data_IF_377327819148
#
_entry.id   IF_377327819148
#
_cell.length_a   1.000
_cell.length_b   1.000
_cell.length_c   1.000
_cell.angle_alpha   90.00
_cell.angle_beta   90.00
_cell.angle_gamma   90.00
#
_symmetry.space_group_name_H-M   'P 1'
#
loop_
_entity.id
_entity.type
_entity.pdbx_description
1 polymer ?
#
# COMPACT_ATOMS: atom_id res chain seq x y z
N UNK A 1 5.09 -4.67 -8.41
CA UNK A 1 4.47 -5.08 -6.93
C UNK A 1 3.67 -3.21 -6.62
N UNK A 2 4.51 -2.73 -7.17
CA UNK A 2 4.04 -1.35 -6.41
C UNK A 2 2.74 -0.53 -7.16
N UNK A 3 2.56 -0.65 -8.19
CA UNK A 3 1.54 -0.30 -9.41
C UNK A 3 -0.02 -1.48 -8.97
N UNK A 4 0.64 -2.72 -8.62
CA UNK A 4 -0.33 -4.11 -8.55
C UNK A 4 -1.19 -3.48 -7.68
N UNK A 5 -0.72 -2.61 -6.27
CA UNK A 5 -1.46 -2.26 -5.08
C UNK A 5 -2.71 -1.45 -5.39
N UNK A 6 -2.88 -0.94 -6.88
CA UNK A 6 -4.28 -0.13 -7.02
C UNK A 6 -4.85 -0.61 -7.94
N UNK A 7 -5.11 -2.33 -8.41
CA UNK A 7 -5.74 -3.09 -8.81
C UNK A 7 -7.10 -2.79 -8.37
N UNK A 8 -7.26 -2.90 -6.87
CA UNK A 8 -8.78 -2.84 -6.30
C UNK A 8 -9.01 -0.78 -6.30
N UNK A 9 -8.49 -0.31 -6.76
CA UNK A 9 -9.54 1.18 -6.42
C UNK A 9 -10.96 1.05 -7.52
N UNK A 10 -11.79 1.98 -7.08
CA UNK A 10 -12.59 2.35 -7.85
C UNK A 10 -12.68 2.95 -8.73
N UNK A 11 -12.27 4.40 -8.82
CA UNK A 11 -11.81 5.22 -9.72
C UNK A 11 -10.32 5.59 -9.97
N UNK A 12 -9.86 5.77 -11.55
CA UNK A 12 -7.93 5.66 -12.04
C UNK A 12 -7.62 7.33 -11.21
N UNK A 13 -8.81 8.14 -11.28
CA UNK A 13 -8.03 8.97 -10.73
C UNK A 13 -7.68 9.27 -8.79
N UNK A 14 -7.67 8.09 -8.48
CA UNK A 14 -7.66 7.85 -7.28
C UNK A 14 -6.72 7.27 -7.15
N UNK A 15 -6.14 7.03 -8.24
CA UNK A 15 -4.39 6.22 -8.25
C UNK A 15 -3.22 7.25 -8.25
N UNK A 16 -2.87 7.21 -7.11
CA UNK A 16 -1.65 8.42 -7.05
C UNK A 16 -0.56 7.57 -5.91
N UNK A 17 0.47 7.87 -6.60
CA UNK A 17 1.52 7.47 -6.05
C UNK A 17 2.14 8.45 -4.68
N UNK A 18 2.55 7.29 -3.67
CA UNK A 18 2.75 7.28 -2.01
C UNK A 18 3.86 6.72 -1.41
N UNK A 19 4.39 7.14 -0.20
CA UNK A 19 5.07 7.03 0.00
C UNK A 19 5.27 5.55 1.09
N UNK A 20 3.99 5.53 1.30
CA UNK A 20 2.98 4.20 2.21
C UNK A 20 3.53 3.27 1.44
N UNK A 21 2.31 3.20 -0.05
CA UNK A 21 2.84 1.81 -0.98
C UNK A 21 4.21 1.60 -1.19
N UNK A 22 4.66 2.63 -1.60
CA UNK A 22 6.38 2.20 -2.17
C UNK A 22 6.99 1.61 -0.16
N UNK A 23 6.95 1.83 0.34
CA UNK A 23 7.19 1.07 1.50
C UNK A 23 6.37 -0.14 1.87
N UNK A 24 5.59 -0.49 0.90
CA UNK A 24 4.86 -1.53 1.79
C UNK A 24 5.33 -2.16 0.48
N UNK A 25 5.39 -2.24 -0.83
CA UNK A 25 6.08 -2.87 -2.23
C UNK A 25 7.52 -3.44 -1.46
N UNK A 26 8.38 -2.63 -0.75
CA UNK A 26 9.55 -2.66 -0.73
C UNK A 26 9.59 -4.29 0.19
N UNK A 27 8.66 -3.70 1.57
CA UNK A 27 8.50 -4.77 2.56
C UNK A 27 7.54 -5.84 2.43
N UNK A 28 7.06 -6.53 0.86
CA UNK A 28 6.90 -7.06 0.36
C UNK A 28 8.18 -8.19 -0.58
N UNK A 29 8.51 -7.44 -1.21
CA UNK A 29 9.81 -7.84 -2.11
C UNK A 29 11.13 -8.35 -1.98
N UNK A 30 11.50 -7.17 -0.75
CA UNK A 30 12.65 -7.75 0.12
C UNK A 30 12.92 -9.03 0.37
N UNK A 31 12.01 -9.57 1.46
CA UNK A 31 12.16 -11.12 2.33
C UNK A 31 12.17 -11.93 0.97
N UNK A 32 11.17 -11.82 -0.59
CA UNK A 32 11.24 -13.00 -1.42
C UNK A 32 12.32 -13.18 -1.94
N UNK A 33 13.89 -11.95 -1.83
CA UNK A 33 14.92 -12.64 -2.25
C UNK A 33 15.67 -13.47 -1.20
N UNK A 34 15.16 -13.83 0.03
CA UNK A 34 15.87 -14.13 0.75
C UNK A 34 15.01 -15.45 0.92
N UNK A 35 14.11 -15.47 0.33
CA UNK A 35 13.01 -16.74 0.19
C UNK A 35 13.95 -17.61 -0.70
N UNK A 36 13.88 -16.77 -1.77
CA UNK A 36 14.68 -17.19 -2.98
C UNK A 36 15.71 -18.06 -2.98
N UNK A 37 16.77 -17.06 -2.43
CA UNK A 37 18.21 -18.01 -2.00
C UNK A 37 17.93 -19.10 -1.40
N UNK A 38 17.23 -19.11 -0.15
CA UNK A 38 17.25 -20.54 0.81
C UNK A 38 16.41 -21.28 0.34
N UNK A 39 15.18 -20.99 -0.90
CA UNK A 39 14.77 -22.11 -1.43
C UNK A 39 15.51 -23.00 -2.26
N UNK A 40 15.68 -21.65 -3.26
CA UNK A 40 16.81 -22.56 -4.90
C UNK A 40 18.06 -22.21 -4.36
N UNK A 41 18.74 -22.97 -3.66
CA UNK A 41 20.24 -22.59 -3.11
C UNK A 41 20.71 -23.22 -4.27
N UNK A 42 20.55 -24.14 -5.43
CA UNK A 42 20.78 -24.79 -5.92
C UNK A 42 21.30 -24.15 -7.20
N UNK A 43 20.60 -23.32 -7.70
CA UNK A 43 20.23 -22.34 -8.35
C UNK A 43 21.61 -21.31 -8.88
N UNK A 44 21.75 -20.35 -7.41
CA UNK A 44 22.57 -19.77 -6.86
C UNK A 44 23.80 -19.82 -6.70
N UNK A 45 24.63 -20.37 -7.64
CA UNK A 45 25.63 -20.31 -7.55
C UNK A 45 27.04 -19.59 -6.60
N UNK A 46 26.92 -18.54 -7.40
CA UNK A 46 28.14 -17.43 -6.53
C UNK A 46 27.30 -17.03 -5.24
N UNK A 47 28.89 -17.67 -4.34
CA UNK A 47 28.74 -17.18 -2.34
C UNK A 47 28.84 -15.42 -2.69
N UNK A 48 29.71 -15.00 -2.93
CA UNK A 48 30.09 -13.64 -3.00
C UNK A 48 28.53 -13.01 -3.23
N UNK A 49 27.58 -12.99 -4.20
CA UNK A 49 27.27 -12.51 -4.62
C UNK A 49 25.50 -12.62 -3.71
N UNK A 50 25.40 -13.61 -3.25
CA UNK A 50 24.35 -14.38 -2.47
C UNK A 50 24.54 -13.34 -1.21
N UNK A 51 25.79 -13.38 -0.88
CA UNK A 51 25.43 -12.91 0.75
C UNK A 51 25.77 -11.71 0.44
N UNK A 52 25.75 -10.70 -0.82
CA UNK A 52 25.31 -9.63 -0.54
C UNK A 52 23.91 -9.34 -0.98
N UNK A 53 23.06 -10.05 -1.60
CA UNK A 53 21.54 -10.19 -1.68
C UNK A 53 21.35 -10.30 -0.26
N UNK A 54 21.64 -11.54 0.49
CA UNK A 54 21.26 -11.36 1.64
C UNK A 54 20.90 -10.03 2.75
N UNK A 55 22.81 -9.82 2.66
CA UNK A 55 22.56 -8.54 3.60
C UNK A 55 22.03 -7.06 2.75
N UNK A 56 22.00 -7.24 1.99
CA UNK A 56 21.18 -5.68 1.11
C UNK A 56 19.94 -6.18 1.07
N UNK A 57 19.29 -6.90 0.83
CA UNK A 57 17.60 -7.52 0.91
C UNK A 57 17.08 -6.99 2.43
N UNK A 58 17.70 -7.88 3.70
CA UNK A 58 17.50 -7.56 5.28
C UNK A 58 17.78 -6.19 5.64
N UNK A 59 18.73 -5.77 5.22
CA UNK A 59 18.87 -4.04 5.82
C UNK A 59 17.76 -3.17 5.16
N UNK A 60 17.70 -3.64 3.87
CA UNK A 60 16.17 -2.78 3.08
C UNK A 60 14.84 -3.05 3.22
N UNK A 61 14.98 -4.14 3.78
CA UNK A 61 13.68 -4.70 4.48
C UNK A 61 13.17 -4.28 6.00
N UNK A 62 14.51 -3.91 6.94
CA UNK A 62 14.16 -3.54 8.02
C UNK A 62 14.13 -2.28 8.21
N UNK A 63 14.93 -1.14 7.00
CA UNK A 63 14.96 0.49 6.79
C UNK A 63 12.98 0.31 6.22
N UNK A 64 12.63 -0.15 5.14
CA UNK A 64 11.30 0.14 4.96
C UNK A 64 10.15 -0.02 5.86
N UNK A 65 10.41 -1.54 6.52
CA UNK A 65 9.51 -2.11 7.73
C UNK A 65 9.32 -0.68 8.82
N UNK A 66 10.85 0.21 9.34
CA UNK A 66 10.57 0.57 10.03
C UNK A 66 9.77 1.91 9.75
N UNK A 67 9.92 2.43 8.62
CA UNK A 67 9.66 3.66 7.42
C UNK A 67 7.81 3.75 7.93
N UNK A 68 7.62 1.59 7.58
CA UNK A 68 6.35 2.22 7.54
C UNK A 68 5.69 2.47 8.83
N UNK A 69 6.12 1.67 9.59
CA UNK A 69 5.93 1.18 11.35
C UNK A 69 6.06 2.87 11.76
N UNK A 70 6.80 3.62 11.68
CA UNK A 70 7.08 4.93 11.80
C UNK A 70 6.62 6.35 10.88
N UNK A 71 6.10 6.15 9.99
CA UNK A 71 5.25 6.72 9.07
C UNK A 71 6.35 7.51 9.09
N UNK A 72 7.41 7.27 8.27
CA UNK A 72 8.90 8.41 8.03
C UNK A 72 8.22 9.08 6.79
N UNK A 73 8.48 9.78 6.69
CA UNK A 73 8.36 11.00 5.63
C UNK A 73 7.07 11.68 5.22
N UNK A 74 6.13 10.92 5.81
CA UNK A 74 4.47 10.66 5.60
C UNK A 74 3.55 12.09 6.14
N UNK A 75 4.19 13.33 5.66
CA UNK A 75 3.42 14.21 6.24
C UNK A 75 1.69 14.54 5.75
N UNK A 76 1.14 15.72 5.77
CA UNK A 76 -0.29 16.19 5.34
C UNK A 76 -0.69 15.29 3.82
N UNK A 77 0.38 15.54 2.88
CA UNK A 77 0.40 15.88 1.44
C UNK A 77 0.39 14.26 1.28
N UNK A 78 1.17 13.12 2.01
CA UNK A 78 1.52 11.99 1.42
C UNK A 78 0.56 11.30 1.81
N UNK A 79 -0.19 11.86 3.36
CA UNK A 79 -1.44 10.85 4.20
C UNK A 79 -2.68 11.04 3.35
N UNK A 80 -2.72 12.21 2.61
CA UNK A 80 -3.88 12.55 1.47
C UNK A 80 -3.86 11.46 0.68
N UNK A 81 -2.77 11.63 -0.52
CA UNK A 81 -2.30 11.28 -1.38
C UNK A 81 -2.59 9.13 -1.20
N UNK A 82 -2.36 8.78 0.34
CA UNK A 82 -1.90 7.60 0.54
C UNK A 82 -3.63 6.89 0.56
N UNK A 83 -4.09 7.99 1.96
CA UNK A 83 -5.54 7.17 1.98
C UNK A 83 -6.41 7.23 0.83
N UNK A 84 -6.84 8.28 0.34
CA UNK A 84 -7.36 8.32 -1.33
C UNK A 84 -7.87 7.26 -1.80
N UNK A 85 -6.62 6.28 -2.19
CA UNK A 85 -6.64 5.48 -2.84
C UNK A 85 -6.91 3.61 -1.98
N UNK A 86 -6.81 4.21 -0.78
CA UNK A 86 -6.97 3.23 -0.01
C UNK A 86 -8.52 3.59 0.32
N UNK A 87 -9.25 4.17 0.81
CA UNK A 87 -10.50 4.55 0.78
C UNK A 87 -11.45 4.27 -0.22
N UNK A 88 -10.67 4.54 -1.75
CA UNK A 88 -11.42 4.09 -2.85
C UNK A 88 -11.57 2.52 -2.70
N UNK A 89 -10.36 1.59 -2.60
CA UNK A 89 -10.79 0.17 -2.25
C UNK A 89 -11.53 -0.28 -1.65
N UNK A 90 -11.83 0.45 -0.08
CA UNK A 90 -13.08 0.13 0.82
C UNK A 90 -14.53 0.36 0.02
N UNK A 91 -14.74 1.59 -0.52
CA UNK A 91 -15.92 1.89 -1.02
C UNK A 91 -16.52 0.60 -2.44
N UNK A 92 -15.10 0.24 -3.14
CA UNK A 92 -15.17 -0.87 -4.27
C UNK A 92 -15.75 -2.28 -3.87
N UNK A 93 -15.07 -2.96 -2.39
CA UNK A 93 -15.47 -4.02 -2.03
C UNK A 93 -17.02 -3.97 -1.64
N UNK A 94 -17.01 -2.51 -0.43
CA UNK A 94 -18.54 -2.38 -0.19
C UNK A 94 -19.75 -2.40 -1.09
N UNK A 95 -19.35 -1.77 -2.34
CA UNK A 95 -20.47 -2.17 -3.67
C UNK A 95 -20.14 -3.28 -3.97
N UNK A 96 -19.34 -3.77 -4.31
CA UNK A 96 -18.55 -5.57 -5.23
C UNK A 96 -19.23 -6.33 -4.50
N UNK A 97 -19.06 -6.31 -2.70
CA UNK A 97 -19.61 -7.40 -1.99
C UNK A 97 -20.98 -8.06 -2.38
N UNK A 98 -21.18 -9.57 -2.30
CA UNK A 98 -22.70 -10.22 -2.14
C UNK A 98 -22.74 -9.86 -0.40
N UNK A 99 -23.55 -9.22 -0.36
CA UNK A 99 -23.87 -8.87 1.65
C UNK A 99 -25.38 -10.17 1.68
N UNK A 100 -25.93 -10.38 2.93
CA UNK A 100 -27.01 -10.71 3.29
C UNK A 100 -27.54 -10.73 4.61
N UNK A 101 -26.50 -10.45 5.29
CA UNK A 101 -26.91 -10.11 6.85
C UNK A 101 -27.20 -8.41 6.62
N UNK A 102 -27.91 -7.92 7.10
CA UNK A 102 -28.89 -7.11 7.33
C UNK A 102 -27.76 -5.33 8.04
N UNK A 103 -27.12 -6.31 9.37
CA UNK A 103 -26.22 -5.17 9.78
C UNK A 103 -24.73 -4.69 8.93
N UNK A 104 -24.40 -5.79 7.50
CA UNK A 104 -23.35 -5.53 6.68
C UNK A 104 -23.65 -5.09 6.00
N UNK A 105 -24.84 -4.88 5.97
CA UNK A 105 -25.65 -4.19 4.39
C UNK A 105 -25.17 -2.80 4.52
N UNK A 106 -25.78 -2.29 5.81
CA UNK A 106 -26.41 -1.00 6.33
C UNK A 106 -24.72 -0.59 6.69
N UNK A 107 -24.09 -1.37 7.53
CA UNK A 107 -22.29 -1.17 7.55
C UNK A 107 -21.82 -0.46 6.89
N UNK A 108 -21.62 -1.59 5.43
CA UNK A 108 -21.18 -0.62 3.76
C UNK A 108 -21.73 0.34 3.74
N UNK A 109 -23.22 1.04 3.59
CA UNK A 109 -23.84 1.97 3.25
C UNK A 109 -23.30 3.19 3.87
N UNK A 110 -22.93 3.21 5.83
CA UNK A 110 -22.40 3.87 6.17
C UNK A 110 -20.96 3.99 5.88
N UNK A 111 -19.85 3.51 5.38
CA UNK A 111 -18.57 3.01 5.06
C UNK A 111 -18.75 4.09 3.94
N UNK A 112 -19.44 3.32 2.58
CA UNK A 112 -19.38 4.41 1.55
C UNK A 112 -19.66 5.95 1.74
N UNK A 113 -20.80 6.08 2.09
CA UNK A 113 -21.14 7.45 2.19
C UNK A 113 -19.86 8.09 3.41
N UNK A 114 -19.24 7.85 4.38
CA UNK A 114 -18.05 8.48 5.14
C UNK A 114 -16.67 8.06 4.34
N UNK A 115 -16.33 7.56 3.34
CA UNK A 115 -14.96 7.65 2.78
C UNK A 115 -15.43 8.38 1.07
N UNK A 116 -16.49 8.60 0.95
CA UNK A 116 -16.53 9.47 0.13
C UNK A 116 -16.28 10.96 0.28
N UNK A 117 -16.61 11.32 1.67
CA UNK A 117 -16.87 12.31 1.94
C UNK A 117 -15.26 12.93 2.67
N UNK A 118 -14.82 11.65 3.17
CA UNK A 118 -13.29 12.07 3.88
C UNK A 118 -12.41 12.13 2.24
N UNK A 119 -12.28 11.30 0.99
CA UNK A 119 -11.93 11.62 -0.27
C UNK A 119 -11.61 13.22 -0.46
N UNK A 120 -13.39 13.62 -0.69
CA UNK A 120 -13.63 14.79 -1.16
C UNK A 120 -12.44 15.84 0.02
N UNK A 121 -12.16 15.86 0.96
CA UNK A 121 -11.78 16.52 1.97
C UNK A 121 -10.27 16.60 1.65
N UNK A 122 -9.83 15.23 1.62
CA UNK A 122 -8.09 15.31 1.41
C UNK A 122 -7.93 16.06 -0.23
N UNK A 123 -9.04 15.29 -1.08
CA UNK A 123 -8.39 16.42 -2.01
C UNK A 123 -8.74 17.98 -2.17
N UNK A 124 -9.51 18.47 -1.44
CA UNK A 124 -9.48 19.60 -0.91
C UNK A 124 -8.30 19.81 -0.43
N UNK A 125 -7.36 19.38 0.52
CA UNK A 125 -6.24 19.34 1.54
C UNK A 125 -5.27 19.54 0.48
N UNK A 126 -5.06 18.78 -0.86
CA UNK A 126 -4.02 18.47 -1.27
C UNK A 126 -4.18 20.04 -2.56
N UNK A 127 -5.16 19.86 -2.65
CA UNK A 127 -5.47 20.94 -3.28
C UNK A 127 -4.91 22.74 -2.89
N UNK A 128 -5.42 22.70 -1.59
CA UNK A 128 -4.80 23.61 -0.82
C UNK A 128 -3.17 23.97 -0.30
N UNK A 129 -2.61 22.45 -0.11
CA UNK A 129 -1.29 22.58 -0.50
C UNK A 129 -0.05 22.42 -1.31
N UNK A 130 -1.10 22.33 -2.88
CA UNK A 130 -0.10 22.73 -3.47
C UNK A 130 -0.80 23.85 -4.60
N UNK A 131 -0.66 25.06 -3.72
CA UNK A 131 -0.86 26.46 -4.28
C UNK A 131 0.48 27.15 -3.65
#
# INVERSE_FOLDING_TARGET
>A
MWTLTYVGVAAFEHIHLNLNRFYMAVVMVAPMIVVMLVAMRHMFKNKRLNAVLYTVSTLVFLGAFTAIRTQAFVGDAQLSLSMIPHHSIAIKNCEQATLRDPETVQLCEEIIRAQREEIAQMEGILERLSR
#
